data_IF_769630601903
#
_entry.id   IF_769630601903
#
_cell.length_a   1.000
_cell.length_b   1.000
_cell.length_c   1.000
_cell.angle_alpha   90.00
_cell.angle_beta   90.00
_cell.angle_gamma   90.00
#
_symmetry.space_group_name_H-M   'P 1'
#
loop_
_entity.id
_entity.type
_entity.pdbx_description
1 polymer ?
#
# COMPACT_ATOMS: atom_id res chain seq x y z
N UNK A 1 10.79 25.86 -12.45
CA UNK A 1 9.37 25.09 -11.59
C UNK A 1 10.01 23.97 -10.93
N UNK A 2 9.63 23.83 -9.32
CA UNK A 2 10.13 23.45 -8.25
C UNK A 2 9.36 21.95 -8.49
N UNK A 3 9.85 20.87 -8.56
CA UNK A 3 9.00 19.52 -8.66
C UNK A 3 9.34 18.59 -7.34
N UNK A 4 8.03 18.58 -6.44
CA UNK A 4 8.30 17.13 -5.26
C UNK A 4 9.07 15.89 -5.99
N UNK A 5 9.80 15.41 -5.77
CA UNK A 5 10.76 14.07 -5.92
C UNK A 5 10.53 13.59 -4.58
N UNK A 6 9.83 11.92 -4.60
CA UNK A 6 9.88 11.29 -3.60
C UNK A 6 9.76 9.70 -4.13
N UNK A 7 9.96 8.49 -3.48
CA UNK A 7 10.54 7.24 -4.47
C UNK A 7 9.11 5.99 -3.81
N UNK A 8 8.26 6.04 -5.10
CA UNK A 8 7.40 5.59 -5.43
C UNK A 8 7.39 5.02 -6.57
N UNK A 9 8.19 3.66 -6.90
CA UNK A 9 8.35 3.23 -8.13
C UNK A 9 7.15 2.31 -8.89
N UNK A 10 6.81 2.78 -9.59
CA UNK A 10 6.71 2.65 -10.67
C UNK A 10 6.47 4.53 -11.20
N UNK A 11 5.65 4.79 -10.34
CA UNK A 11 5.17 6.25 -10.81
C UNK A 11 5.55 7.61 -10.61
N UNK A 12 6.53 7.60 -9.56
CA UNK A 12 7.53 9.06 -9.35
C UNK A 12 8.90 7.66 -8.17
N UNK A 13 9.99 7.76 -9.40
CA UNK A 13 10.94 7.33 -9.00
C UNK A 13 11.91 7.97 -9.17
N UNK A 14 13.37 7.66 -7.87
CA UNK A 14 14.60 8.23 -8.30
C UNK A 14 15.49 7.19 -8.47
N UNK A 15 16.07 7.08 -9.61
CA UNK A 15 17.18 6.34 -10.16
C UNK A 15 18.78 6.32 -9.46
N UNK A 16 19.00 5.10 -10.10
CA UNK A 16 20.28 4.40 -9.76
C UNK A 16 21.77 5.79 -9.11
N UNK A 17 21.14 6.77 -10.28
CA UNK A 17 22.24 7.87 -10.42
C UNK A 17 21.53 9.12 -9.82
N UNK A 18 20.40 9.35 -9.03
CA UNK A 18 19.99 10.15 -8.61
C UNK A 18 19.03 11.07 -9.62
N UNK A 19 18.69 10.25 -10.36
CA UNK A 19 18.07 10.94 -12.12
C UNK A 19 16.56 10.67 -11.75
N UNK A 20 15.67 11.74 -11.96
CA UNK A 20 14.07 11.75 -12.02
C UNK A 20 13.60 10.75 -12.59
N UNK A 21 12.63 9.51 -12.30
CA UNK A 21 11.88 9.00 -13.27
C UNK A 21 10.71 8.27 -12.65
N UNK A 22 9.75 7.66 -14.04
CA UNK A 22 8.71 6.89 -13.97
C UNK A 22 7.54 7.71 -14.08
N UNK A 23 6.34 7.08 -14.11
CA UNK A 23 5.01 7.94 -15.18
C UNK A 23 4.71 9.61 -15.19
N UNK A 24 4.91 9.74 -13.39
CA UNK A 24 4.57 11.71 -13.64
C UNK A 24 6.03 12.29 -13.76
N UNK A 25 6.64 11.65 -13.79
CA UNK A 25 8.06 12.55 -14.46
C UNK A 25 7.97 12.83 -16.30
N UNK A 26 8.11 11.31 -16.26
CA UNK A 26 8.33 11.12 -17.94
C UNK A 26 7.12 12.14 -18.65
N UNK A 27 6.32 11.94 -18.32
CA UNK A 27 4.63 12.96 -18.67
C UNK A 27 5.15 14.56 -17.85
N UNK A 28 5.58 15.18 -17.19
CA UNK A 28 5.87 16.17 -16.54
C UNK A 28 6.92 16.81 -17.80
N UNK A 29 7.65 16.06 -17.70
CA UNK A 29 8.58 16.32 -18.71
C UNK A 29 8.32 16.31 -19.85
N UNK A 30 7.54 15.87 -20.60
CA UNK A 30 7.16 15.91 -21.91
C UNK A 30 6.38 17.23 -22.39
N UNK A 31 5.61 17.35 -20.94
CA UNK A 31 5.00 19.07 -21.30
C UNK A 31 5.76 19.75 -20.93
N UNK A 32 6.60 19.74 -20.34
CA UNK A 32 7.98 20.95 -19.84
C UNK A 32 8.75 21.05 -21.27
N UNK A 33 8.72 20.09 -22.08
CA UNK A 33 9.52 20.04 -23.46
C UNK A 33 9.08 21.10 -24.34
N UNK A 34 7.75 21.12 -24.52
CA UNK A 34 6.24 21.44 -24.96
C UNK A 34 6.00 23.17 -24.84
N UNK A 35 6.10 23.15 -23.22
CA UNK A 35 5.44 24.71 -22.59
C UNK A 35 6.95 25.40 -22.25
N UNK A 36 8.11 24.87 -22.78
CA UNK A 36 9.55 25.23 -22.07
C UNK A 36 9.78 25.65 -21.19
N UNK A 37 9.34 25.17 -19.74
CA UNK A 37 9.43 24.87 -18.84
C UNK A 37 11.10 23.97 -18.21
N UNK A 38 11.50 25.01 -17.37
CA UNK A 38 13.11 24.27 -16.68
C UNK A 38 12.23 23.33 -15.31
N UNK A 39 12.91 22.31 -15.35
CA UNK A 39 12.15 21.25 -14.07
C UNK A 39 12.97 21.33 -13.02
N UNK A 40 13.10 21.31 -11.59
CA UNK A 40 13.93 21.29 -10.35
C UNK A 40 13.30 20.88 -9.98
N UNK A 41 13.92 19.04 -9.27
CA UNK A 41 13.33 17.84 -8.45
C UNK A 41 13.81 18.27 -7.46
N UNK A 42 12.84 18.58 -6.52
CA UNK A 42 13.80 18.56 -5.15
C UNK A 42 12.93 17.21 -4.35
N UNK A 43 13.97 16.42 -3.71
CA UNK A 43 13.90 15.10 -3.26
C UNK A 43 13.88 15.29 -1.91
N UNK A 44 12.64 14.21 -1.53
CA UNK A 44 12.33 14.21 -0.08
C UNK A 44 11.58 12.75 0.13
N UNK A 45 10.66 12.72 1.36
CA UNK A 45 9.50 12.06 1.53
C UNK A 45 8.50 12.58 1.16
N UNK A 46 7.53 11.26 1.37
CA UNK A 46 6.22 12.15 1.18
C UNK A 46 4.84 13.65 1.68
N UNK A 47 5.90 13.04 3.17
CA UNK A 47 5.19 13.91 3.85
C UNK A 47 6.13 15.53 4.16
N UNK A 48 7.06 15.75 3.67
CA UNK A 48 8.29 16.56 3.36
C UNK A 48 7.36 17.65 1.64
N UNK A 49 7.44 16.48 1.01
CA UNK A 49 6.61 17.02 -0.29
C UNK A 49 5.16 17.77 -0.17
N UNK A 50 4.28 17.04 0.57
CA UNK A 50 2.98 17.90 0.74
C UNK A 50 3.29 18.96 2.01
N UNK A 51 3.95 19.18 2.87
CA UNK A 51 4.36 20.38 3.61
C UNK A 51 5.36 21.21 2.93
N UNK A 52 5.89 21.43 1.97
CA UNK A 52 6.75 21.96 0.68
C UNK A 52 5.56 22.68 0.20
N UNK A 53 4.55 21.65 -0.47
CA UNK A 53 3.67 21.88 -1.09
C UNK A 53 2.68 23.28 -0.48
N UNK A 54 2.43 23.02 0.60
CA UNK A 54 1.80 23.65 1.60
C UNK A 54 2.05 25.48 1.80
N UNK A 55 3.99 24.78 2.01
CA UNK A 55 4.54 26.37 2.21
C UNK A 55 4.63 27.19 0.87
N UNK A 56 4.12 26.69 -0.24
CA UNK A 56 4.62 27.02 -1.29
C UNK A 56 6.32 27.31 -1.91
N UNK A 57 7.17 26.16 -1.37
CA UNK A 57 8.86 25.87 -1.29
C UNK A 57 8.38 25.40 -2.61
N UNK A 58 7.99 24.54 -3.12
CA UNK A 58 8.03 23.35 -4.17
C UNK A 58 6.28 23.72 -4.98
N UNK A 59 7.09 24.28 -6.26
CA UNK A 59 5.47 24.57 -7.08
C UNK A 59 4.46 23.54 -7.28
N UNK A 60 5.13 22.48 -7.99
CA UNK A 60 4.24 21.11 -8.06
C UNK A 60 4.38 19.89 -7.27
N UNK A 61 3.57 18.99 -6.66
CA UNK A 61 3.57 17.75 -6.48
C UNK A 61 2.90 16.39 -7.14
N UNK A 62 3.42 15.68 -7.44
CA UNK A 62 3.29 14.81 -8.26
C UNK A 62 2.59 13.48 -7.41
N UNK A 63 1.74 12.28 -8.38
CA UNK A 63 1.24 11.54 -7.35
C UNK A 63 0.23 11.59 -6.30
N UNK A 64 -0.98 13.12 -6.24
CA UNK A 64 -1.25 13.66 -5.42
C UNK A 64 -3.10 13.14 -5.37
N UNK A 65 -3.46 12.15 -4.52
CA UNK A 65 -4.97 11.27 -4.63
C UNK A 65 -5.40 12.79 -4.19
N UNK A 66 -6.32 13.15 -5.02
CA UNK A 66 -7.31 14.81 -4.98
C UNK A 66 -8.34 13.76 -3.11
N UNK A 67 -8.24 14.99 -2.29
CA UNK A 67 -9.70 14.52 -1.06
C UNK A 67 -10.28 16.00 -1.02
N UNK A 68 -11.69 15.82 -0.68
CA UNK A 68 -11.91 17.31 -0.18
C UNK A 68 -11.02 18.18 1.00
N UNK A 69 -10.28 17.59 1.60
CA UNK A 69 -9.50 17.85 2.67
C UNK A 69 -8.50 18.43 1.66
N UNK A 70 -7.43 18.01 0.91
CA UNK A 70 -6.69 18.67 0.15
C UNK A 70 -6.96 19.38 -0.87
N UNK A 71 -7.89 19.08 -1.04
CA UNK A 71 -8.82 20.91 -2.14
C UNK A 71 -8.60 22.19 -1.12
N UNK A 72 -8.88 21.64 0.40
CA UNK A 72 -8.67 23.31 0.54
C UNK A 72 -7.56 23.65 0.95
N UNK A 73 -6.19 22.94 0.53
CA UNK A 73 -4.77 23.20 0.41
C UNK A 73 -4.51 23.98 -0.69
N UNK A 74 -4.60 22.42 -1.92
CA UNK A 74 -4.31 22.19 -3.21
C UNK A 74 -4.77 22.92 -4.15
N UNK A 75 -4.30 23.30 -5.05
CA UNK A 75 -5.16 23.39 -6.37
C UNK A 75 -4.61 21.63 -7.08
N UNK A 76 -5.35 21.63 -8.02
CA UNK A 76 -5.44 20.10 -8.62
C UNK A 76 -5.63 20.60 -10.72
N UNK A 77 -5.25 19.73 -11.55
CA UNK A 77 -6.10 19.62 -12.81
C UNK A 77 -7.21 18.68 -13.01
N UNK A 78 -8.07 18.92 -14.06
CA UNK A 78 -8.93 17.83 -14.45
C UNK A 78 -8.75 16.78 -14.66
N UNK A 79 -8.16 16.07 -15.62
CA UNK A 79 -8.17 14.84 -15.72
C UNK A 79 -6.93 14.35 -15.33
N UNK A 80 -7.37 12.92 -14.62
CA UNK A 80 -6.43 12.38 -13.28
C UNK A 80 -5.15 11.59 -13.97
N UNK A 81 -4.23 12.15 -13.76
CA UNK A 81 -2.88 11.49 -14.47
C UNK A 81 -2.87 9.75 -14.65
N UNK A 82 -3.11 9.03 -13.46
CA UNK A 82 -3.47 8.19 -12.64
C UNK A 82 -4.35 7.33 -12.26
N UNK A 83 -5.16 6.08 -12.33
CA UNK A 83 -5.67 5.58 -11.54
C UNK A 83 -5.44 4.12 -10.89
N UNK A 84 -5.87 4.22 -9.36
CA UNK A 84 -4.78 3.05 -8.71
C UNK A 84 -6.36 2.50 -7.90
N UNK A 85 -5.59 2.10 -7.24
CA UNK A 85 -6.19 1.54 -5.16
C UNK A 85 -5.00 1.14 -4.34
N UNK A 86 -5.62 0.68 -2.90
CA UNK A 86 -4.53 0.39 -1.93
C UNK A 86 -5.11 -1.24 -2.09
N UNK A 87 -3.52 -1.59 -1.62
CA UNK A 87 -3.58 -3.25 -1.65
C UNK A 87 -2.51 -3.47 -0.28
N UNK A 88 -3.28 -4.18 -0.11
CA UNK A 88 -2.20 -4.86 1.17
C UNK A 88 -1.33 -6.09 0.90
N UNK A 89 -0.35 -5.87 1.29
CA UNK A 89 0.87 -6.72 1.50
C UNK A 89 1.18 -6.95 2.93
N UNK A 90 1.64 -8.43 2.80
CA UNK A 90 2.12 -9.28 4.27
C UNK A 90 3.20 -10.21 4.11
N UNK A 91 3.42 -10.60 5.25
CA UNK A 91 4.91 -11.64 5.12
C UNK A 91 3.71 -13.35 4.41
N UNK A 92 4.32 -13.90 3.62
CA UNK A 92 3.77 -15.74 3.60
C UNK A 92 2.70 -16.20 4.30
N UNK A 93 2.52 -16.78 4.37
CA UNK A 93 1.27 -17.88 5.56
C UNK A 93 1.40 -16.66 7.05
N UNK A 94 1.00 -15.17 6.68
CA UNK A 94 0.73 -14.66 7.72
C UNK A 94 -0.74 -14.89 8.32
N UNK A 95 -1.43 -15.67 7.32
CA UNK A 95 -2.79 -16.00 7.97
C UNK A 95 -3.84 -14.45 7.56
N UNK A 96 -3.17 -13.74 7.30
CA UNK A 96 -4.34 -12.50 6.91
C UNK A 96 -5.00 -12.47 5.39
N UNK A 97 -6.46 -12.62 5.15
CA UNK A 97 -6.95 -12.95 4.13
C UNK A 97 -8.36 -12.28 3.92
N UNK A 98 -8.83 -11.64 4.73
CA UNK A 98 -10.06 -10.78 5.22
C UNK A 98 -9.85 -10.17 6.17
N UNK A 99 -10.79 -9.08 6.12
CA UNK A 99 -10.80 -7.68 6.97
C UNK A 99 -10.96 -8.12 8.78
N UNK A 100 -11.67 -9.21 8.96
CA UNK A 100 -11.31 -9.57 10.58
C UNK A 100 -10.02 -10.50 11.13
N UNK A 101 -9.37 -10.72 9.79
CA UNK A 101 -7.95 -11.32 9.87
C UNK A 101 -6.75 -9.98 10.21
N UNK A 102 -7.04 -8.78 10.48
CA UNK A 102 -6.60 -7.63 11.16
C UNK A 102 -6.92 -6.99 12.46
N UNK A 103 -7.22 -7.88 13.50
CA UNK A 103 -7.52 -7.82 15.42
C UNK A 103 -6.30 -7.91 15.08
N UNK A 104 -5.68 -6.87 16.16
CA UNK A 104 -4.38 -7.46 17.18
C UNK A 104 -3.30 -6.84 15.80
N UNK A 105 -3.35 -6.88 14.90
CA UNK A 105 -2.85 -6.44 13.79
C UNK A 105 -2.03 -5.31 13.61
N UNK A 106 -0.66 -5.11 13.55
CA UNK A 106 0.17 -4.12 13.55
C UNK A 106 0.34 -3.77 11.79
N UNK A 107 -0.33 -2.32 11.65
CA UNK A 107 -0.33 -2.32 9.55
C UNK A 107 0.07 -1.16 9.59
N UNK A 108 1.49 -1.28 8.69
CA UNK A 108 2.16 0.49 8.20
C UNK A 108 1.37 0.93 6.94
N UNK A 109 1.36 2.16 7.12
CA UNK A 109 0.93 2.87 5.96
C UNK A 109 1.89 3.87 5.84
N UNK A 110 1.81 4.74 4.77
CA UNK A 110 3.16 5.94 4.44
C UNK A 110 2.38 7.11 5.10
N UNK A 111 3.51 8.06 5.81
CA UNK A 111 3.29 9.18 6.46
C UNK A 111 2.74 10.05 5.30
N UNK A 112 1.37 10.89 6.29
CA UNK A 112 0.75 11.80 5.43
C UNK A 112 0.03 11.31 4.20
N UNK A 113 -0.60 9.84 4.06
CA UNK A 113 -0.98 9.38 2.86
C UNK A 113 -2.64 9.17 3.67
N UNK A 114 -3.54 9.23 2.44
CA UNK A 114 -5.05 8.83 3.15
C UNK A 114 -5.05 7.19 3.13
N UNK A 115 -4.00 6.58 2.87
CA UNK A 115 -4.50 5.36 3.44
C UNK A 115 -4.70 4.99 5.00
N UNK A 116 -4.09 5.75 5.76
CA UNK A 116 -4.12 5.75 7.31
C UNK A 116 -6.43 5.35 7.70
N UNK A 117 -6.82 7.21 6.76
CA UNK A 117 -8.21 7.02 6.95
C UNK A 117 -8.72 6.36 5.99
N UNK A 118 -8.60 6.20 4.96
CA UNK A 118 -9.02 4.60 3.96
C UNK A 118 -8.91 3.62 4.97
N UNK A 119 -8.30 3.14 5.37
CA UNK A 119 -8.23 2.13 6.42
C UNK A 119 -9.04 2.18 7.18
N UNK A 120 -8.84 2.67 7.94
CA UNK A 120 -9.92 3.43 9.30
C UNK A 120 -11.02 3.33 8.84
N UNK A 121 -11.97 4.00 8.10
CA UNK A 121 -13.17 3.61 7.18
C UNK A 121 -13.51 2.17 6.95
N UNK A 122 -12.56 1.47 6.37
CA UNK A 122 -12.93 0.19 6.05
C UNK A 122 -13.29 -0.73 6.93
N UNK A 123 -12.24 -0.85 7.60
CA UNK A 123 -12.38 -1.80 8.92
C UNK A 123 -13.03 -0.85 10.31
N UNK A 124 -13.51 -0.28 10.49
CA UNK A 124 -14.74 0.88 11.21
C UNK A 124 -16.23 -0.59 11.97
N UNK A 125 -16.58 -1.39 10.65
CA UNK A 125 -17.65 -1.82 11.08
C UNK A 125 -17.80 -3.15 11.91
N UNK A 126 -16.04 -3.33 12.35
CA UNK A 126 -15.80 -4.63 12.63
C UNK A 126 -15.24 -4.60 13.91
N UNK A 127 -15.09 -3.65 14.86
CA UNK A 127 -14.40 -3.06 16.19
C UNK A 127 -13.23 -3.72 16.21
N UNK A 128 -11.83 -3.47 15.03
CA UNK A 128 -11.24 -4.09 15.27
C UNK A 128 -9.45 -3.42 15.78
N UNK A 129 -9.10 -4.16 16.67
CA UNK A 129 -7.70 -3.08 17.76
C UNK A 129 -6.89 -3.50 16.65
N UNK A 130 -6.51 -3.13 15.47
CA UNK A 130 -5.22 -2.45 14.55
C UNK A 130 -4.52 -1.25 14.49
N UNK A 131 -3.69 -1.23 15.51
CA UNK A 131 -2.49 -0.30 15.19
C UNK A 131 -1.91 -0.11 13.76
N UNK A 132 -1.96 1.10 13.75
CA UNK A 132 -1.48 2.44 12.43
C UNK A 132 -0.39 2.58 12.52
N UNK A 133 0.68 2.22 12.31
CA UNK A 133 2.57 2.45 12.02
C UNK A 133 2.62 3.19 11.11
N UNK A 134 3.45 4.73 11.17
CA UNK A 134 3.38 5.54 10.16
C UNK A 134 4.85 5.44 9.97
N UNK A 135 5.33 5.16 8.65
CA UNK A 135 6.31 5.21 7.67
C UNK A 135 6.77 6.39 6.86
N UNK A 136 8.14 6.70 6.92
CA UNK A 136 8.43 8.46 5.77
C UNK A 136 8.41 7.36 4.71
N UNK A 137 8.96 6.27 4.28
CA UNK A 137 8.72 5.91 3.14
C UNK A 137 8.25 4.39 2.69
N UNK A 138 8.39 3.78 1.83
CA UNK A 138 7.96 2.47 1.89
C UNK A 138 8.71 1.30 1.49
N UNK A 139 10.52 1.58 1.80
CA UNK A 139 11.63 0.63 1.96
C UNK A 139 11.05 0.41 3.33
N UNK A 140 11.67 1.61 4.20
CA UNK A 140 11.11 1.25 5.87
C UNK A 140 10.07 0.39 6.59
N UNK A 141 8.88 1.05 5.74
CA UNK A 141 7.88 0.10 5.44
C UNK A 141 7.76 -1.75 5.81
N UNK A 142 8.54 -1.83 4.13
CA UNK A 142 8.96 -3.21 4.13
C UNK A 142 9.91 -4.10 4.56
N UNK A 143 11.19 -3.49 5.21
CA UNK A 143 11.66 -3.62 5.89
C UNK A 143 10.89 -4.28 7.32
N UNK A 144 10.49 -3.35 8.14
CA UNK A 144 9.72 -3.28 8.93
C UNK A 144 8.78 -5.05 9.38
N UNK A 145 7.97 -4.93 7.77
CA UNK A 145 7.59 -6.52 7.64
C UNK A 145 8.19 -7.69 7.10
N UNK A 146 9.17 -7.39 6.56
CA UNK A 146 10.24 -8.45 6.80
C UNK A 146 10.64 -8.96 7.83
N UNK A 147 10.85 -7.91 9.13
CA UNK A 147 11.60 -8.26 10.44
C UNK A 147 10.53 -9.03 11.58
N UNK A 148 9.47 -8.14 11.14
CA UNK A 148 8.54 -8.67 12.10
C UNK A 148 7.88 -7.63 12.88
N UNK A 149 8.07 -6.31 12.67
CA UNK A 149 7.60 -5.25 13.62
C UNK A 149 6.22 -4.60 13.00
N UNK A 150 5.73 -5.35 11.81
CA UNK A 150 4.56 -4.74 10.96
C UNK A 150 3.80 -6.11 10.71
N UNK A 151 2.92 -6.18 10.37
CA UNK A 151 2.46 -7.82 10.14
C UNK A 151 1.41 -7.55 8.67
N UNK A 152 1.25 -6.45 8.17
CA UNK A 152 0.72 -5.76 6.93
C UNK A 152 1.11 -4.83 6.61
N UNK A 153 1.87 -4.24 5.30
CA UNK A 153 1.89 -2.70 4.73
C UNK A 153 0.77 -2.62 3.85
N UNK A 154 0.18 -1.24 3.87
CA UNK A 154 -0.70 -0.75 2.95
C UNK A 154 0.23 -0.03 1.95
N UNK A 155 -0.06 -0.48 0.55
CA UNK A 155 0.82 0.02 -0.70
C UNK A 155 -0.51 0.36 -1.66
N UNK A 156 0.11 0.89 -2.47
CA UNK A 156 -0.90 1.34 -4.21
C UNK A 156 -0.39 0.03 -4.89
N UNK A 157 -1.55 -0.45 -5.97
CA UNK A 157 -1.75 -1.14 -6.87
C UNK A 157 -0.41 -1.82 -7.75
N UNK A 158 0.63 -0.74 -8.40
CA UNK A 158 1.53 -0.26 -8.97
C UNK A 158 3.18 -1.33 -8.22
N UNK A 159 2.75 -0.84 -6.76
CA UNK A 159 4.40 -0.97 -5.67
C UNK A 159 4.87 -2.55 -5.93
N UNK A 160 5.68 -2.27 -6.16
CA UNK A 160 6.22 -3.84 -7.00
C UNK A 160 6.64 -5.11 -6.87
N UNK A 161 6.12 -5.60 -8.16
CA UNK A 161 6.00 -7.49 -7.83
C UNK A 161 7.29 -7.24 -8.10
N UNK A 162 8.56 -7.03 -9.06
CA UNK A 162 9.63 -7.53 -8.73
C UNK A 162 10.45 -7.45 -7.48
N UNK A 163 10.05 -6.25 -6.50
CA UNK A 163 10.20 -6.55 -4.87
C UNK A 163 9.63 -7.89 -4.74
N UNK A 164 8.92 -8.03 -4.73
CA UNK A 164 7.71 -9.21 -4.29
C UNK A 164 8.68 -10.39 -4.64
N UNK A 165 9.07 -10.52 -5.75
CA UNK A 165 9.87 -11.49 -6.33
C UNK A 165 11.40 -12.44 -5.77
N UNK A 166 10.97 -12.74 -4.82
CA UNK A 166 11.96 -13.82 -4.59
C UNK A 166 12.32 -13.34 -2.77
N UNK A 167 11.33 -12.27 -2.26
CA UNK A 167 11.13 -11.93 -1.13
C UNK A 167 9.86 -13.17 -0.32
N UNK A 168 9.68 -13.25 0.65
CA UNK A 168 9.21 -13.75 1.98
C UNK A 168 7.54 -13.03 1.80
N UNK A 169 7.51 -12.43 1.13
CA UNK A 169 6.25 -11.33 1.32
C UNK A 169 5.01 -12.20 0.29
N UNK A 170 3.72 -11.35 0.29
CA UNK A 170 2.34 -11.74 -0.94
C UNK A 170 1.43 -10.88 -0.73
N UNK A 171 1.26 -10.42 -1.96
CA UNK A 171 -0.03 -9.70 -2.27
C UNK A 171 -0.99 -10.59 -1.44
N UNK A 172 -2.44 -9.48 -0.66
CA UNK A 172 -3.49 -10.17 -0.40
C UNK A 172 -4.44 -10.14 -1.28
N UNK A 173 -5.47 -10.99 -1.24
CA UNK A 173 -6.92 -10.57 -2.13
C UNK A 173 -7.57 -9.29 -1.40
N UNK A 174 -6.77 -8.49 0.03
CA UNK A 174 -7.21 -7.12 -0.16
C UNK A 174 -6.78 -5.75 -0.56
N UNK A 175 -7.62 -5.70 -1.72
CA UNK A 175 -7.99 -4.91 -2.51
C UNK A 175 -8.66 -3.66 -1.92
N UNK A 176 -8.98 -2.00 -1.62
CA UNK A 176 -9.82 -1.11 -1.42
C UNK A 176 -9.70 0.69 -2.32
N UNK A 177 -10.16 1.14 -1.91
CA UNK A 177 -10.29 2.86 -2.09
C UNK A 177 -9.90 3.10 -3.33
N UNK A 178 -10.49 3.00 -4.36
CA UNK A 178 -10.04 3.31 -5.60
C UNK A 178 -9.70 4.82 -6.08
N UNK A 179 -8.59 5.51 -6.08
CA UNK A 179 -7.82 6.70 -6.17
C UNK A 179 -7.35 7.06 -7.66
N UNK A 180 -7.87 8.34 -7.49
CA UNK A 180 -7.65 9.11 -8.80
C UNK A 180 -6.29 9.95 -8.62
N UNK A 181 -4.97 9.68 -9.68
CA UNK A 181 -4.00 10.30 -8.47
C UNK A 181 -3.44 11.79 -9.82
N UNK A 182 -3.23 12.90 -9.10
CA UNK A 182 -3.48 14.35 -10.25
C UNK A 182 -2.05 15.02 -9.65
N UNK A 183 -0.97 15.46 -10.72
CA UNK A 183 -0.04 16.75 -10.24
C UNK A 183 -1.18 17.96 -9.12
N UNK A 184 -0.44 18.45 -8.43
CA UNK A 184 -1.48 18.89 -7.10
C UNK A 184 -0.44 20.60 -7.32
N UNK A 185 -1.22 21.88 -7.01
CA UNK A 185 -0.23 22.93 -6.97
C UNK A 185 -0.55 23.75 -5.71
N UNK A 186 -0.27 24.82 -4.95
CA UNK A 186 -0.14 25.66 -3.75
C UNK A 186 -1.64 26.02 -4.01
N UNK A 187 -2.95 26.19 -3.21
CA UNK A 187 -4.08 26.36 -3.51
C UNK A 187 -4.08 28.32 -4.13
N UNK A 188 -4.40 28.85 -5.07
CA UNK A 188 -4.20 30.04 -5.59
C UNK A 188 -3.12 30.28 -6.43
N UNK A 189 -1.82 29.76 -6.12
CA UNK A 189 -0.38 29.65 -7.64
C UNK A 189 -0.64 28.66 -8.65
N UNK A 190 -0.03 29.36 -9.38
CA UNK A 190 0.49 28.39 -10.63
C UNK A 190 -1.12 27.89 -11.33
N UNK A 191 -1.45 29.34 -11.96
CA UNK A 191 -2.70 29.16 -12.20
C UNK A 191 -2.83 28.86 -13.55
N UNK A 192 -1.43 28.99 -14.52
CA UNK A 192 -1.39 28.49 -15.98
C UNK A 192 -0.65 27.20 -16.10
N UNK A 193 -0.17 26.65 -15.28
CA UNK A 193 0.27 25.44 -14.98
C UNK A 193 -0.57 23.82 -15.00
N UNK A 194 -1.51 24.35 -14.21
CA UNK A 194 -2.55 23.33 -13.88
C UNK A 194 -3.60 23.21 -15.79
N UNK A 195 -4.03 24.27 -16.23
CA UNK A 195 -4.33 24.01 -17.46
C UNK A 195 -3.67 23.76 -17.97
N UNK A 196 -2.26 24.25 -18.03
CA UNK A 196 -1.44 23.53 -19.27
C UNK A 196 -1.14 22.11 -19.13
N UNK A 197 -0.94 21.43 -18.17
CA UNK A 197 -0.81 20.21 -17.72
C UNK A 197 -2.00 19.40 -18.51
N UNK A 198 -3.56 20.12 -18.05
CA UNK A 198 -4.73 19.60 -18.97
C UNK A 198 -4.97 19.71 -20.44
N UNK A 199 -4.37 20.99 -20.86
CA UNK A 199 -4.17 21.20 -22.36
C UNK A 199 -3.31 20.12 -23.46
N UNK A 200 -2.20 19.70 -22.23
CA UNK A 200 -1.02 18.95 -23.43
C UNK A 200 -0.77 17.43 -23.20
N UNK A 201 -2.18 17.27 -22.64
CA UNK A 201 -1.90 15.50 -22.52
C UNK A 201 -2.61 14.82 -23.66
N UNK A 202 -1.58 15.16 -24.27
CA UNK A 202 -1.82 13.90 -26.11
C UNK A 202 -2.00 12.58 -24.99
N UNK A 203 -2.43 11.38 -25.76
CA UNK A 203 -2.31 10.43 -25.21
C UNK A 203 -1.31 9.71 -25.40
N UNK A 204 -0.61 9.28 -24.26
CA UNK A 204 1.29 8.88 -24.20
C UNK A 204 1.11 7.16 -24.97
N UNK A 205 2.07 7.56 -26.08
CA UNK A 205 2.41 6.30 -26.72
C UNK A 205 2.54 5.25 -25.70
N UNK A 206 1.56 4.31 -25.86
CA UNK A 206 1.56 2.72 -25.24
C UNK A 206 2.74 1.62 -25.39
N UNK A 207 3.36 2.04 -26.39
CA UNK A 207 4.31 1.60 -26.54
C UNK A 207 5.68 1.18 -25.63
N UNK A 208 5.86 1.53 -24.58
CA UNK A 208 6.96 1.59 -23.51
C UNK A 208 6.10 0.75 -22.60
N UNK A 209 5.57 0.52 -22.15
CA UNK A 209 4.56 -0.82 -21.01
C UNK A 209 4.31 -2.07 -21.63
N UNK A 210 5.44 -2.44 -22.29
CA UNK A 210 5.63 -4.11 -22.48
C UNK A 210 5.48 -4.69 -23.69
N UNK A 211 6.64 -4.96 -24.93
CA UNK A 211 6.62 -5.65 -25.52
C UNK A 211 8.07 -6.16 -26.61
N UNK A 212 8.86 -6.01 -25.63
CA UNK A 212 10.11 -7.15 -26.63
C UNK A 212 9.88 -8.25 -26.00
N UNK A 213 9.19 -9.22 -26.79
CA UNK A 213 9.41 -10.95 -26.59
C UNK A 213 9.23 -11.60 -27.94
N UNK A 214 9.86 -10.46 -29.31
CA UNK A 214 9.82 -11.15 -30.16
C UNK A 214 11.09 -12.36 -30.37
N UNK A 215 10.44 -13.10 -29.74
CA UNK A 215 11.28 -14.86 -30.19
C UNK A 215 10.58 -15.14 -31.40
N UNK A 216 11.96 -15.36 -32.16
CA UNK A 216 11.10 -15.81 -33.94
C UNK A 216 11.26 -17.48 -33.94
N UNK A 217 10.04 -17.34 -34.12
CA UNK A 217 9.01 -18.78 -34.32
C UNK A 217 9.02 -18.62 -35.92
N UNK A 218 9.81 -19.32 -36.48
CA UNK A 218 9.65 -19.84 -38.14
C UNK A 218 8.67 -20.73 -38.04
N UNK A 219 8.15 -20.66 -38.98
CA UNK A 219 6.42 -21.81 -38.96
C UNK A 219 6.66 -23.30 -39.51
N UNK A 220 5.79 -24.26 -38.73
CA UNK A 220 5.46 -25.40 -39.52
C UNK A 220 4.30 -25.63 -39.84
N UNK A 221 3.73 -25.85 -40.52
CA UNK A 221 1.81 -26.42 -40.33
C UNK A 221 1.49 -27.75 -39.58
N UNK A 222 0.14 -27.37 -39.37
CA UNK A 222 -0.04 -28.56 -38.24
C UNK A 222 -0.37 -29.60 -39.57
N UNK A 223 -0.59 -30.46 -38.59
CA UNK A 223 -1.17 -32.25 -39.68
C UNK A 223 -2.00 -32.85 -38.38
N UNK A 224 -3.13 -33.31 -38.27
CA UNK A 224 -3.68 -34.24 -37.47
C UNK A 224 -3.53 -35.33 -37.44
N UNK A 225 -3.19 -36.18 -36.45
CA UNK A 225 -2.91 -37.90 -36.18
C UNK A 225 -4.20 -38.22 -36.31
N UNK A 226 -4.09 -39.43 -37.97
CA UNK A 226 -5.09 -39.95 -37.97
C UNK A 226 -4.51 -41.51 -36.98
N UNK A 227 -5.92 -42.42 -37.04
CA UNK A 227 -5.40 -43.74 -36.47
C UNK A 227 -5.29 -44.86 -37.09
N UNK A 228 -4.20 -45.41 -37.16
CA UNK A 228 -4.41 -47.01 -37.68
C UNK A 228 -2.87 -47.88 -36.97
N UNK A 229 -2.80 -49.36 -37.43
CA UNK A 229 -3.19 -50.12 -36.50
C UNK A 229 -1.77 -51.02 -36.28
N UNK A 230 -1.50 -51.75 -35.34
CA UNK A 230 -0.49 -52.04 -34.35
C UNK A 230 0.25 -53.37 -35.79
N UNK A 231 1.80 -54.12 -35.75
CA UNK A 231 1.83 -55.64 -36.23
C UNK A 231 2.13 -56.37 -34.68
N UNK A 232 2.08 -57.49 -35.68
CA UNK A 232 2.04 -59.00 -34.46
C UNK A 232 3.57 -59.35 -34.27
N UNK A 233 4.15 -60.15 -32.73
CA UNK A 233 5.34 -60.70 -32.88
C UNK A 233 5.58 -61.62 -33.40
N UNK A 234 7.25 -62.02 -33.65
CA UNK A 234 7.63 -63.40 -34.37
C UNK A 234 7.64 -64.30 -32.70
N UNK A 235 7.72 -65.80 -33.05
CA UNK A 235 8.03 -66.57 -31.73
C UNK A 235 9.09 -67.05 -31.30
N UNK A 236 9.26 -67.24 -29.99
CA UNK A 236 10.64 -67.02 -29.65
C UNK A 236 11.10 -68.66 -28.88
N UNK A 237 12.57 -68.75 -28.20
CA UNK A 237 12.48 -70.33 -27.73
C UNK A 237 13.18 -69.86 -26.47
N UNK A 238 13.20 -70.70 -25.02
CA UNK A 238 13.63 -71.50 -23.97
C UNK A 238 14.86 -70.98 -23.52
N UNK A 239 14.79 -70.19 -22.22
CA UNK A 239 14.74 -70.65 -20.93
C UNK A 239 16.31 -71.78 -20.72
N UNK A 240 17.11 -71.98 -19.33
CA UNK A 240 16.70 -71.89 -18.34
C UNK A 240 17.85 -70.97 -17.40
N UNK A 241 17.46 -70.20 -15.89
CA UNK A 241 18.33 -70.12 -14.38
C UNK A 241 18.77 -68.71 -14.59
N UNK A 242 18.88 -68.39 -13.62
CA UNK A 242 18.83 -69.17 -11.86
C UNK A 242 18.96 -68.25 -10.69
N UNK A 243 18.51 -68.55 -9.38
CA UNK A 243 18.63 -67.53 -8.21
C UNK A 243 18.92 -68.84 -6.93
N UNK A 244 18.77 -68.37 -5.63
CA UNK A 244 18.78 -66.48 -4.84
C UNK A 244 20.10 -66.50 -4.10
N UNK A 245 19.36 -65.78 -2.76
CA UNK A 245 20.02 -65.67 -1.25
C UNK A 245 21.48 -64.64 -1.51
N UNK A 246 21.71 -63.95 -0.34
CA UNK A 246 21.72 -64.43 1.20
C UNK A 246 22.11 -62.90 1.80
N UNK A 247 21.36 -63.25 3.56
CA UNK A 247 22.04 -62.31 4.57
C UNK A 247 22.54 -61.22 4.65
N UNK A 248 22.42 -60.48 6.01
CA UNK A 248 21.82 -60.52 7.11
C UNK A 248 21.97 -59.51 8.11
N UNK A 249 21.39 -59.60 9.35
CA UNK A 249 21.48 -58.52 10.72
C UNK A 249 22.91 -59.33 11.21
N UNK A 250 23.13 -58.44 13.05
CA UNK A 250 22.74 -58.12 13.58
C UNK A 250 23.34 -56.73 14.70
N UNK A 251 22.56 -56.68 15.92
CA UNK A 251 23.34 -56.30 17.06
C UNK A 251 24.23 -55.30 16.88
N UNK A 252 24.56 -54.39 18.14
CA UNK A 252 24.00 -53.95 19.68
C UNK A 252 24.77 -53.18 20.66
N UNK A 253 24.48 -53.09 22.15
CA UNK A 253 25.04 -52.32 23.01
C UNK A 253 24.30 -51.25 22.98
N UNK A 254 23.76 -50.60 24.35
CA UNK A 254 24.07 -50.45 25.69
C UNK A 254 25.45 -49.12 26.06
N UNK A 255 25.40 -48.18 26.76
CA UNK A 255 24.90 -48.65 28.42
C UNK A 255 24.66 -46.83 29.05
N UNK A 256 23.58 -46.88 30.46
CA UNK A 256 23.46 -46.47 31.68
C UNK A 256 24.82 -45.03 31.61
N UNK A 257 24.07 -43.91 32.47
CA UNK A 257 23.08 -43.57 33.52
C UNK A 257 23.60 -42.30 34.29
N UNK A 258 22.49 -41.39 35.08
CA UNK A 258 22.43 -40.44 35.88
C UNK A 258 22.93 -40.69 37.36
N UNK A 259 23.02 -39.89 38.47
CA UNK A 259 23.65 -38.21 38.46
C UNK A 259 24.43 -38.00 39.61
N UNK A 260 24.36 -36.44 39.69
CA UNK A 260 24.93 -35.83 41.17
C UNK A 260 24.80 -34.16 40.98
N UNK A 261 25.05 -34.10 42.53
CA UNK A 261 24.57 -32.52 42.83
C UNK A 261 24.92 -32.01 44.21
N UNK A 262 25.77 -30.90 45.14
CA UNK A 262 25.90 -30.54 45.91
C UNK A 262 27.65 -29.83 45.63
N UNK A 263 28.37 -29.10 46.20
CA UNK A 263 28.06 -27.86 47.18
C UNK A 263 28.97 -26.86 47.28
N UNK A 264 28.84 -25.23 47.88
CA UNK A 264 29.79 -24.37 48.20
C UNK A 264 29.35 -23.06 48.40
N UNK A 265 29.07 -22.26 49.06
CA UNK A 265 30.09 -21.34 50.23
C UNK A 265 30.71 -20.25 49.47
N UNK A 266 31.31 -18.97 49.78
CA UNK A 266 31.50 -18.06 51.05
C UNK A 266 30.60 -16.80 51.20
N UNK A 267 29.99 -16.72 51.64
CA UNK A 267 30.74 -15.32 53.02
C UNK A 267 31.25 -14.39 52.32
N UNK A 268 31.08 -13.09 52.27
CA UNK A 268 29.88 -11.97 53.22
C UNK A 268 30.44 -10.52 53.78
N UNK A 269 29.54 -9.44 54.24
CA UNK A 269 29.83 -8.49 54.96
C UNK A 269 29.92 -7.19 53.81
N UNK A 270 29.47 -5.91 53.95
CA UNK A 270 28.99 -5.51 55.62
C UNK A 270 28.17 -4.51 55.89
N UNK A 271 27.37 -4.13 56.70
CA UNK A 271 26.33 -3.23 57.04
C UNK A 271 26.14 -1.59 56.26
N UNK A 272 24.79 -0.95 56.59
CA UNK A 272 24.44 0.31 56.78
C UNK A 272 23.10 0.55 56.91
N UNK A 273 22.26 1.24 57.81
CA UNK A 273 20.82 0.74 58.27
C UNK A 273 20.81 2.32 59.06
N UNK A 274 20.13 3.12 58.47
CA UNK A 274 18.67 3.73 58.78
C UNK A 274 18.68 4.96 59.91
N UNK A 275 18.73 6.38 59.67
CA UNK A 275 17.49 7.42 59.99
C UNK A 275 17.49 7.83 61.64
N UNK A 276 16.90 8.99 62.33
CA UNK A 276 16.11 9.74 61.54
C UNK A 276 16.12 11.45 62.09
N UNK A 277 15.03 12.42 61.20
CA UNK A 277 14.57 13.16 61.84
C UNK A 277 15.11 14.84 62.80
N UNK A 278 14.42 15.74 62.02
CA UNK A 278 14.11 17.21 62.44
C UNK A 278 15.16 17.82 62.14
N UNK A 279 14.80 19.54 62.15
CA UNK A 279 13.87 20.64 61.85
C UNK A 279 14.43 21.57 61.01
N UNK A 280 13.74 22.81 60.26
CA UNK A 280 12.32 23.78 61.07
C UNK A 280 12.09 24.22 59.76
N UNK A 281 10.87 25.22 60.03
CA UNK A 281 10.69 26.38 59.61
C UNK A 281 10.17 27.53 59.92
N UNK A 282 10.55 29.23 59.68
CA UNK A 282 8.90 29.56 59.21
C UNK A 282 9.32 30.10 57.40
N UNK A 283 8.59 30.64 56.80
CA UNK A 283 6.99 31.05 56.92
C UNK A 283 6.58 32.65 56.14
N UNK A 284 5.25 32.26 56.39
CA UNK A 284 4.41 33.26 55.11
C UNK A 284 3.66 33.33 53.69
N UNK A 285 2.70 32.42 53.82
CA UNK A 285 1.37 32.99 53.79
C UNK A 285 1.10 34.30 52.43
N UNK A 286 0.02 33.58 51.68
CA UNK A 286 0.02 34.22 50.41
C UNK A 286 -1.43 33.92 49.17
N UNK A 287 -2.31 33.48 50.00
CA UNK A 287 -3.43 32.65 49.86
C UNK A 287 -4.16 33.70 48.56
N UNK A 288 -4.78 32.90 47.37
CA UNK A 288 -5.72 33.66 46.29
C UNK A 288 -6.57 32.50 46.05
N UNK A 289 -7.50 32.74 45.72
CA UNK A 289 -9.03 32.34 45.43
C UNK A 289 -8.61 31.29 43.98
N UNK A 290 -8.84 30.05 43.61
CA UNK A 290 -9.43 29.79 42.59
C UNK A 290 -10.94 30.31 42.06
N UNK A 291 -10.65 31.09 41.28
CA UNK A 291 -11.63 31.58 40.19
C UNK A 291 -12.48 30.32 39.43
N UNK A 292 -14.00 30.00 39.49
CA UNK A 292 -14.16 29.30 38.64
C UNK A 292 -14.40 30.09 37.53
N UNK A 293 -14.27 29.45 36.16
CA UNK A 293 -14.54 30.64 34.60
C UNK A 293 -15.98 30.66 35.06
N UNK A 294 -16.73 31.61 34.52
CA UNK A 294 -18.20 31.98 34.31
C UNK A 294 -18.57 30.78 33.05
N UNK A 295 -20.42 30.77 33.05
CA UNK A 295 -21.00 29.61 32.47
C UNK A 295 -21.63 30.32 31.23
N UNK A 296 -21.07 29.68 30.12
CA UNK A 296 -21.38 30.25 29.05
C UNK A 296 -22.96 29.79 28.35
N UNK A 297 -23.66 30.99 28.69
CA UNK A 297 -25.18 31.16 28.60
C UNK A 297 -25.87 30.31 27.40
N UNK A 298 -25.84 29.44 26.79
CA UNK A 298 -26.74 28.68 25.75
C UNK A 298 -27.87 29.35 25.14
N UNK A 299 -27.96 29.98 23.79
CA UNK A 299 -29.27 30.56 23.59
C UNK A 299 -29.82 29.66 22.41
N UNK A 300 -30.68 29.21 23.37
CA UNK A 300 -32.28 28.43 22.70
C UNK A 300 -31.89 27.73 21.38
N UNK A 301 -32.44 26.61 21.18
CA UNK A 301 -33.27 25.58 20.15
C UNK A 301 -34.18 26.38 19.50
N UNK A 302 -33.71 27.26 18.33
CA UNK A 302 -34.77 27.34 17.04
C UNK A 302 -34.88 25.90 16.50
N UNK A 303 -36.03 24.84 16.75
CA UNK A 303 -36.31 24.13 15.13
C UNK A 303 -36.99 24.70 14.19
N UNK A 304 -36.35 25.08 13.86
CA UNK A 304 -36.89 25.51 12.48
C UNK A 304 -37.78 24.03 11.38
N UNK A 305 -38.90 24.04 10.89
CA UNK A 305 -39.31 22.83 10.55
C UNK A 305 -39.89 23.19 9.20
N UNK A 306 -38.70 22.28 7.95
CA UNK A 306 -39.32 22.76 6.89
C UNK A 306 -39.73 21.20 6.33
N UNK A 307 -41.24 21.17 6.11
CA UNK A 307 -41.82 20.14 5.74
C UNK A 307 -42.73 20.29 4.36
N UNK A 308 -42.38 19.99 3.45
CA UNK A 308 -43.18 20.38 2.29
C UNK A 308 -42.29 19.78 0.95
N UNK A 309 -41.90 19.27 -0.10
CA UNK A 309 -42.88 18.00 -0.19
C UNK A 309 -42.96 16.92 -1.16
N UNK A 310 -43.00 15.89 -0.49
CA UNK A 310 -42.92 14.50 -1.78
C UNK A 310 -43.95 13.16 -2.14
N UNK A 311 -44.86 14.30 -3.27
CA UNK A 311 -45.97 13.14 -3.70
C UNK A 311 -46.18 13.85 -5.53
N UNK A 312 -45.60 13.07 -6.33
CA UNK A 312 -46.19 13.39 -7.35
C UNK A 312 -46.59 11.34 -8.02
N UNK A 313 -47.64 10.91 -8.42
CA UNK A 313 -47.63 9.45 -8.58
C UNK A 313 -47.25 9.60 -10.09
N UNK A 314 -47.06 7.90 -10.47
CA UNK A 314 -46.51 7.36 -11.64
C UNK A 314 -47.44 7.48 -12.66
N UNK A 315 -46.79 7.49 -13.72
CA UNK A 315 -46.83 7.37 -15.14
C UNK A 315 -46.37 5.85 -15.53
N UNK A 316 -46.28 5.15 -16.41
CA UNK A 316 -45.82 4.06 -16.68
C UNK A 316 -45.96 3.92 -18.68
N UNK A 317 -45.07 3.36 -19.51
CA UNK A 317 -45.44 3.31 -20.73
C UNK A 317 -45.51 5.08 -21.37
N UNK A 318 -44.86 5.31 -22.85
CA UNK A 318 -44.54 3.85 -23.76
C UNK A 318 -43.17 4.50 -24.82
N UNK A 319 -42.50 3.47 -25.03
CA UNK A 319 -41.19 3.62 -25.88
C UNK A 319 -41.76 3.95 -27.89
N UNK A 320 -41.26 4.57 -28.07
CA UNK A 320 -41.30 4.68 -29.44
C UNK A 320 -40.31 3.53 -29.99
N UNK A 321 -41.02 2.37 -30.91
CA UNK A 321 -39.49 1.38 -31.25
C UNK A 321 -38.95 1.92 -32.51
N UNK A 322 -37.95 1.49 -33.19
CA UNK A 322 -37.14 1.90 -34.21
C UNK A 322 -38.19 0.70 -35.63
N UNK A 323 -38.20 1.23 -36.81
CA UNK A 323 -38.72 0.46 -37.63
C UNK A 323 -37.81 0.18 -38.88
N UNK A 324 -37.73 -1.17 -38.70
CA UNK A 324 -37.06 -2.02 -39.73
C UNK A 324 -37.75 -2.18 -41.19
N UNK A 325 -36.96 -1.96 -42.07
CA UNK A 325 -37.43 -2.42 -43.73
C UNK A 325 -37.90 -3.77 -43.50
N UNK A 326 -38.45 -3.83 -44.48
CA UNK A 326 -39.39 -5.87 -45.10
C UNK A 326 -38.32 -6.13 -45.95
N UNK A 327 -38.45 -7.32 -46.27
CA UNK A 327 -38.18 -8.45 -47.33
C UNK A 327 -39.08 -7.91 -48.51
N UNK A 328 -38.55 -8.51 -49.87
CA UNK A 328 -38.33 -7.83 -51.39
C UNK A 328 -39.70 -8.83 -51.53
N UNK A 329 -40.47 -8.12 -53.07
CA UNK A 329 -40.62 -8.16 -54.15
C UNK A 329 -40.39 -7.48 -55.46
#
# INVERSE_FOLDING_TARGET
MRVGLYHNPPKVAIGENGDPQGIFVDLLQAIANEESWSLDYVPGTWAEGLARLEAGTIDLMPDVAFTPDRERRFAFHSEPVLSSWFQIYARRGSGIRSLVDFDGKRVAVLEASIQQSAFENMVSGFDLKTPLVSFPDYESAFAALAEGEVDAVIANRFYDAAFLRGSAMEDTAIVFHPTRLYFAAHRGAHSDVLPAIDRRRSPLPTARLGHDRRHRRRGHPAVHPGVEPRPQPPRGRTHPGTAPAHRGKPAALQHSARPGRRTGKTRGGTHGRADPRQRRSPGGQGGRRIRRPPEVRLPGHHVARTAHAAELHHRVHRHPAAKAPGPPE
#
